data_IF_521935161216
#
_entry.id   IF_521935161216
#
_cell.length_a   1.000
_cell.length_b   1.000
_cell.length_c   1.000
_cell.angle_alpha   90.00
_cell.angle_beta   90.00
_cell.angle_gamma   90.00
#
_symmetry.space_group_name_H-M   'P 1'
#
loop_
_entity.id
_entity.type
_entity.pdbx_description
1 polymer ?
#
# COMPACT_ATOMS: atom_id res chain seq x y z
N UNK A 1 18.92 -24.24 -15.73
CA UNK A 1 19.31 -24.18 -14.44
C UNK A 1 17.96 -23.11 -14.03
N UNK A 2 17.00 -22.79 -14.18
CA UNK A 2 16.26 -21.60 -13.84
C UNK A 2 15.90 -21.41 -12.48
N UNK A 3 17.18 -20.42 -11.84
CA UNK A 3 17.16 -20.23 -10.13
C UNK A 3 15.92 -19.22 -10.19
N UNK A 4 14.39 -20.10 -9.26
CA UNK A 4 13.30 -19.18 -9.24
C UNK A 4 14.05 -18.53 -7.63
N UNK A 5 14.84 -17.37 -7.81
CA UNK A 5 15.24 -16.53 -6.36
C UNK A 5 13.96 -15.57 -6.15
N UNK A 6 12.70 -16.09 -6.65
CA UNK A 6 12.04 -14.96 -5.51
C UNK A 6 10.82 -16.25 -4.98
N UNK A 7 11.69 -16.60 -3.69
CA UNK A 7 11.23 -17.25 -2.25
C UNK A 7 10.24 -16.20 -1.77
N UNK A 8 9.38 -16.24 -1.60
CA UNK A 8 8.67 -15.42 -0.55
C UNK A 8 9.32 -15.15 1.14
N UNK A 9 9.97 -14.02 0.61
CA UNK A 9 10.54 -13.87 1.95
C UNK A 9 9.62 -12.84 2.29
N UNK A 10 9.24 -13.08 3.91
CA UNK A 10 8.69 -12.02 5.08
C UNK A 10 8.96 -11.15 5.03
N UNK A 11 10.51 -10.80 4.47
CA UNK A 11 10.90 -9.20 4.11
C UNK A 11 10.75 -8.71 3.26
N UNK A 12 10.07 -9.19 2.20
CA UNK A 12 9.26 -8.09 1.23
C UNK A 12 8.50 -7.75 1.20
N UNK A 13 7.13 -8.10 1.63
CA UNK A 13 5.90 -7.89 2.27
C UNK A 13 5.47 -8.54 3.44
N UNK A 14 4.56 -7.79 4.27
CA UNK A 14 4.22 -8.35 5.43
C UNK A 14 2.90 -7.02 6.10
N UNK A 15 1.66 -7.71 6.47
CA UNK A 15 0.75 -7.22 7.23
C UNK A 15 0.85 -7.49 8.40
N UNK A 16 1.01 -6.77 9.94
CA UNK A 16 0.95 -7.14 10.97
C UNK A 16 -0.62 -6.61 11.80
N UNK A 17 -1.31 -6.23 10.83
CA UNK A 17 -2.66 -5.58 11.31
C UNK A 17 -2.86 -6.02 10.33
N UNK A 18 -3.85 -7.30 10.61
CA UNK A 18 -4.90 -7.69 9.52
C UNK A 18 -6.21 -7.24 9.92
N UNK A 19 -6.77 -6.53 8.58
CA UNK A 19 -8.01 -6.32 8.32
C UNK A 19 -8.99 -6.79 7.59
N UNK A 20 -9.85 -6.82 7.10
CA UNK A 20 -10.98 -7.45 6.38
C UNK A 20 -11.76 -6.44 5.97
N UNK A 21 -12.33 -6.11 4.94
CA UNK A 21 -13.44 -5.63 4.69
C UNK A 21 -14.36 -6.01 3.22
N UNK A 22 -15.24 -6.26 3.19
CA UNK A 22 -15.96 -6.99 1.91
C UNK A 22 -16.48 -6.01 0.91
N UNK A 23 -16.45 -5.63 0.24
CA UNK A 23 -16.67 -4.66 -1.22
C UNK A 23 -16.87 -5.35 -2.23
N UNK A 24 -17.95 -4.90 -3.24
CA UNK A 24 -17.86 -5.00 -4.43
C UNK A 24 -16.38 -4.85 -5.43
N UNK A 25 -16.29 -5.30 -6.47
CA UNK A 25 -15.09 -5.57 -7.04
C UNK A 25 -14.59 -3.42 -7.35
N UNK A 26 -15.77 -2.63 -7.87
CA UNK A 26 -15.66 -1.37 -8.26
C UNK A 26 -15.59 -0.50 -6.90
N UNK A 27 -15.82 -1.43 -5.86
CA UNK A 27 -15.75 -0.42 -4.45
C UNK A 27 -14.28 -1.01 -3.85
N UNK A 28 -13.36 -1.47 -4.56
CA UNK A 28 -12.25 -1.56 -3.58
C UNK A 28 -11.11 -0.75 -3.96
N UNK A 29 -11.06 0.13 -3.92
CA UNK A 29 -10.65 1.43 -4.06
C UNK A 29 -9.17 1.71 -3.12
N UNK A 30 -8.35 1.52 -4.50
CA UNK A 30 -6.71 1.36 -4.21
C UNK A 30 -5.65 2.99 -4.28
N UNK A 31 -5.33 3.68 -3.34
CA UNK A 31 -4.61 4.30 -3.62
C UNK A 31 -2.54 4.91 -3.49
N UNK A 32 -1.85 4.78 -4.69
CA UNK A 32 -0.82 4.60 -4.33
C UNK A 32 -0.37 6.07 -4.39
N UNK A 33 0.95 6.09 -3.50
CA UNK A 33 1.21 7.27 -3.12
C UNK A 33 2.86 7.22 -3.55
N UNK A 34 3.44 7.55 -4.80
CA UNK A 34 4.92 7.06 -5.01
C UNK A 34 5.30 8.60 -6.20
N UNK A 35 5.92 9.04 -5.41
CA UNK A 35 6.59 10.33 -6.54
C UNK A 35 7.31 9.52 -7.75
N UNK A 36 7.52 8.15 -7.98
CA UNK A 36 8.03 8.70 -9.49
C UNK A 36 6.84 7.79 -10.38
N UNK A 37 6.13 9.02 -11.18
CA UNK A 37 5.30 9.12 -11.70
C UNK A 37 5.00 7.90 -12.51
N UNK A 38 5.71 7.47 -13.83
CA UNK A 38 5.67 6.63 -14.18
C UNK A 38 5.76 5.30 -14.05
N UNK A 39 6.39 4.80 -12.64
CA UNK A 39 6.33 3.60 -12.22
C UNK A 39 4.74 3.69 -11.48
N UNK A 40 4.67 4.26 -10.68
CA UNK A 40 3.17 4.38 -10.20
C UNK A 40 1.75 4.68 -11.34
N UNK A 41 1.93 5.26 -11.87
CA UNK A 41 1.31 4.99 -13.41
C UNK A 41 1.09 3.44 -13.60
N UNK A 42 2.39 2.91 -14.22
CA UNK A 42 2.49 1.38 -14.12
C UNK A 42 1.15 0.56 -13.40
N UNK A 43 1.78 1.02 -12.02
CA UNK A 43 1.35 -0.23 -11.15
C UNK A 43 -0.24 -0.06 -10.94
N UNK A 44 -0.50 1.37 -10.88
CA UNK A 44 -2.03 1.50 -10.63
C UNK A 44 -2.92 1.16 -12.21
N UNK A 45 -2.50 0.60 -13.48
CA UNK A 45 -2.67 0.37 -14.44
C UNK A 45 -2.83 -1.27 -14.05
N UNK A 46 -1.90 -1.73 -13.64
CA UNK A 46 -1.26 -3.58 -13.23
C UNK A 46 -2.75 -3.84 -11.98
N UNK A 47 -3.40 -2.72 -11.15
CA UNK A 47 -4.31 -3.16 -9.87
C UNK A 47 -5.37 -3.00 -10.65
N UNK A 48 -5.48 -2.43 -11.51
CA UNK A 48 -6.87 -2.16 -12.40
C UNK A 48 -7.20 -3.06 -13.48
N UNK A 49 -6.16 -3.94 -13.82
CA UNK A 49 -6.16 -5.10 -14.67
C UNK A 49 -6.29 -6.48 -13.50
N UNK A 50 -6.01 -6.12 -12.43
CA UNK A 50 -6.42 -7.26 -11.26
C UNK A 50 -7.75 -6.94 -10.33
N UNK A 51 -8.60 -6.16 -10.81
CA UNK A 51 -9.84 -5.77 -10.38
C UNK A 51 -10.17 -4.72 -9.03
N UNK A 52 -8.73 -4.51 -9.16
CA UNK A 52 -8.99 -3.62 -7.92
C UNK A 52 -8.54 -1.68 -8.62
N UNK A 53 -9.95 -0.91 -8.61
CA UNK A 53 -9.72 0.64 -8.95
C UNK A 53 -9.09 0.92 -8.29
N UNK A 54 -8.15 1.41 -9.10
CA UNK A 54 -6.27 2.65 -8.49
C UNK A 54 -6.25 3.62 -8.84
N UNK A 55 -5.88 4.71 -8.13
CA UNK A 55 -5.46 6.10 -8.36
C UNK A 55 -3.81 6.34 -7.88
N UNK A 56 -2.99 7.05 -8.43
CA UNK A 56 -1.89 7.55 -8.18
C UNK A 56 -1.87 9.09 -7.65
N UNK A 57 -1.35 9.09 -6.46
CA UNK A 57 -0.59 10.55 -5.90
C UNK A 57 0.80 10.50 -5.75
N UNK A 58 1.32 11.97 -6.40
CA UNK A 58 2.69 11.81 -6.34
C UNK A 58 3.27 12.62 -5.59
N UNK A 59 2.98 13.10 -4.09
CA UNK A 59 3.05 13.78 -3.54
C UNK A 59 2.31 13.87 -2.43
N UNK A 60 2.43 14.46 -1.07
CA UNK A 60 1.63 14.37 0.40
C UNK A 60 0.08 15.45 -0.16
N UNK A 61 0.25 16.24 -0.88
CA UNK A 61 -0.49 17.07 -1.29
C UNK A 61 -1.53 16.46 -1.75
N UNK A 62 -1.14 15.87 -3.17
CA UNK A 62 -2.42 15.14 -4.17
C UNK A 62 -2.77 13.43 -3.57
N UNK A 63 -2.19 13.13 -2.45
CA UNK A 63 -2.68 12.26 -1.76
C UNK A 63 -3.71 12.73 -0.81
N UNK A 64 -3.78 13.65 -0.01
CA UNK A 64 -4.83 14.37 0.68
C UNK A 64 -6.35 14.54 0.26
N UNK A 65 -6.15 15.46 -0.95
CA UNK A 65 -6.89 15.74 -2.37
C UNK A 65 -7.29 14.41 -2.61
N UNK A 66 -7.13 13.43 -2.94
CA UNK A 66 -7.28 11.63 -3.72
C UNK A 66 -7.78 11.47 -2.39
N UNK A 67 -7.64 11.57 -1.21
CA UNK A 67 -8.20 10.46 -0.15
C UNK A 67 -9.98 11.52 0.12
N UNK A 68 -9.79 12.89 -0.16
CA UNK A 68 -11.35 13.10 0.35
C UNK A 68 -12.18 13.43 -0.43
N UNK A 69 -11.13 13.14 -2.06
CA UNK A 69 -12.08 12.88 -3.15
C UNK A 69 -12.67 11.74 -3.15
N UNK A 70 -12.26 10.88 -3.15
CA UNK A 70 -12.21 9.50 -3.87
C UNK A 70 -12.24 8.44 -2.33
N UNK A 71 -11.86 8.74 -1.26
CA UNK A 71 -12.17 8.13 0.06
C UNK A 71 -11.63 6.30 -0.54
N UNK A 72 -10.03 6.01 -0.50
CA UNK A 72 -9.56 4.74 -0.76
C UNK A 72 -9.69 4.29 0.51
N UNK A 73 -9.72 2.84 0.26
CA UNK A 73 -9.67 1.73 1.54
C UNK A 73 -8.36 1.00 1.89
N UNK A 74 -7.37 0.94 0.88
CA UNK A 74 -6.46 0.93 1.03
C UNK A 74 -4.95 1.87 0.55
N UNK A 75 -4.18 1.66 1.22
CA UNK A 75 -2.90 2.99 0.76
C UNK A 75 -1.74 2.53 0.55
N UNK A 76 -0.78 2.30 -0.30
CA UNK A 76 0.63 2.39 -0.40
C UNK A 76 1.29 3.18 -0.63
N UNK A 77 1.86 3.48 0.61
CA UNK A 77 2.62 5.45 0.88
C UNK A 77 3.84 4.95 1.38
N UNK A 78 4.68 5.42 -0.24
CA UNK A 78 5.86 5.57 0.02
C UNK A 78 6.72 6.29 0.96
N UNK A 79 7.32 5.98 2.03
CA UNK A 79 7.70 6.84 2.69
C UNK A 79 8.46 8.05 2.71
N UNK A 80 8.97 8.34 1.16
CA UNK A 80 9.51 9.54 0.83
C UNK A 80 8.34 10.51 0.72
N UNK A 81 7.57 9.87 0.29
CA UNK A 81 6.09 10.53 0.39
C UNK A 81 5.57 11.22 1.76
N UNK A 82 6.04 10.69 2.41
CA UNK A 82 5.37 11.07 4.25
C UNK A 82 6.70 12.36 4.80
N UNK A 83 7.42 12.23 3.75
CA UNK A 83 8.42 13.01 4.91
C UNK A 83 9.79 12.18 5.15
N UNK A 84 10.59 11.59 5.15
CA UNK A 84 11.29 10.80 4.93
C UNK A 84 11.54 10.74 6.84
N UNK A 85 11.32 9.64 7.89
CA UNK A 85 12.19 9.32 8.95
C UNK A 85 10.98 10.05 9.95
N UNK A 86 10.18 10.77 9.58
CA UNK A 86 9.75 10.99 10.94
C UNK A 86 8.08 10.83 10.55
N UNK A 87 7.76 10.19 9.63
CA UNK A 87 6.03 9.19 9.43
C UNK A 87 4.84 9.96 9.38
N UNK A 88 5.09 11.57 9.79
CA UNK A 88 3.82 12.49 10.11
C UNK A 88 2.62 11.89 9.57
N UNK A 89 2.73 11.95 8.39
CA UNK A 89 1.83 11.65 7.37
C UNK A 89 1.03 10.51 7.65
N UNK A 90 1.80 9.07 7.61
CA UNK A 90 1.00 8.09 8.58
C UNK A 90 0.15 8.34 9.38
N UNK A 91 0.68 8.63 10.60
CA UNK A 91 0.20 9.01 11.83
C UNK A 91 -0.79 10.03 11.77
N UNK A 92 -0.93 11.34 11.16
CA UNK A 92 -1.90 11.86 10.45
C UNK A 92 -3.22 11.47 10.02
N UNK A 93 -2.82 10.18 8.81
CA UNK A 93 -3.80 9.78 8.41
C UNK A 93 -4.61 8.27 9.12
N UNK A 94 -3.60 8.07 10.24
CA UNK A 94 -4.07 7.11 11.19
C UNK A 94 -4.83 8.06 12.28
N UNK A 95 -5.19 9.18 12.63
CA UNK A 95 -5.65 10.12 13.87
C UNK A 95 -7.54 10.69 12.83
N UNK A 96 -7.38 10.67 11.36
CA UNK A 96 -8.48 10.59 11.18
C UNK A 96 -9.67 9.98 11.17
N UNK A 97 -10.72 10.18 11.15
CA UNK A 97 -12.42 9.60 11.07
C UNK A 97 -12.29 7.95 10.46
N UNK A 98 -11.62 8.09 9.41
CA UNK A 98 -12.14 6.75 8.43
C UNK A 98 -10.34 5.91 8.49
N UNK A 99 -9.62 6.32 9.33
CA UNK A 99 -8.19 6.60 9.42
C UNK A 99 -8.51 5.00 10.21
N UNK A 100 -8.97 4.72 10.99
CA UNK A 100 -8.64 3.36 11.71
C UNK A 100 -8.84 2.28 10.83
N UNK A 101 -10.34 2.23 10.19
CA UNK A 101 -10.70 1.13 9.18
C UNK A 101 -9.85 1.21 7.72
N UNK A 102 -9.17 2.19 7.52
CA UNK A 102 -8.11 2.08 6.13
C UNK A 102 -7.00 1.22 6.55
N UNK A 103 -6.64 0.55 5.39
CA UNK A 103 -5.46 -0.37 5.48
C UNK A 103 -4.24 0.75 4.63
N UNK A 104 -3.17 0.81 5.69
CA UNK A 104 -2.16 2.05 5.18
C UNK A 104 -0.52 0.98 4.90
N UNK A 105 0.09 0.91 4.24
CA UNK A 105 0.94 -0.13 3.84
C UNK A 105 1.86 0.63 3.65
N UNK A 106 3.18 0.56 3.91
CA UNK A 106 4.51 1.37 3.92
C UNK A 106 5.13 0.85 2.52
N UNK A 107 5.45 1.55 1.46
CA UNK A 107 6.63 1.32 0.29
C UNK A 107 7.60 1.81 1.01
N UNK A 108 8.45 1.21 1.45
CA UNK A 108 9.90 1.05 1.51
C UNK A 108 11.17 1.01 0.48
N UNK A 109 11.89 1.30 0.99
CA UNK A 109 13.38 1.22 -0.22
C UNK A 109 13.88 0.09 0.70
N UNK A 110 15.11 -0.43 0.09
CA UNK A 110 15.85 -1.58 1.22
C UNK A 110 17.16 -0.89 1.55
N UNK A 111 17.72 0.32 1.55
CA UNK A 111 18.54 0.56 1.87
C UNK A 111 18.53 2.21 1.72
N UNK A 112 18.55 2.80 3.48
CA UNK A 112 18.61 2.32 4.62
C UNK A 112 17.39 1.28 4.67
N UNK A 113 16.96 -0.28 5.12
CA UNK A 113 16.52 -0.59 5.63
C UNK A 113 15.24 0.35 6.50
N UNK A 114 14.05 0.90 6.37
CA UNK A 114 13.35 1.37 7.88
C UNK A 114 13.00 0.65 8.35
N UNK A 115 13.76 0.68 9.87
CA UNK A 115 12.55 -0.50 10.78
C UNK A 115 11.29 -0.58 10.67
N UNK A 116 10.79 -2.12 11.31
CA UNK A 116 9.37 -2.61 11.57
C UNK A 116 9.17 -2.04 12.49
N UNK A 117 8.98 -1.38 13.33
CA UNK A 117 9.70 -0.84 14.55
C UNK A 117 8.53 0.13 14.71
N UNK A 118 9.53 1.23 13.90
CA UNK A 118 9.25 2.56 13.58
C UNK A 118 8.07 2.80 12.65
N UNK A 119 7.69 1.61 11.60
CA UNK A 119 6.39 1.58 10.85
C UNK A 119 5.52 1.61 11.62
N UNK A 120 5.32 0.08 12.32
CA UNK A 120 4.39 0.09 13.79
C UNK A 120 3.95 1.21 14.53
N UNK A 121 4.79 1.88 14.92
CA UNK A 121 4.37 3.14 15.80
C UNK A 121 4.08 3.99 15.11
N UNK A 122 4.17 4.22 13.80
CA UNK A 122 3.91 5.01 12.83
C UNK A 122 2.55 5.11 12.04
N UNK A 123 1.83 4.26 12.92
CA UNK A 123 0.15 3.59 12.99
C UNK A 123 0.38 3.07 11.60
N UNK A 124 1.78 2.12 10.62
CA UNK A 124 1.16 1.61 8.98
C UNK A 124 0.37 0.25 9.49
N UNK A 125 -0.11 -0.23 8.85
CA UNK A 125 -0.71 -1.70 9.27
C UNK A 125 0.16 -2.93 8.65
N UNK A 126 0.90 -2.56 7.81
CA UNK A 126 2.01 -3.73 6.94
C UNK A 126 2.94 -2.83 6.09
N UNK A 127 4.00 -3.79 5.42
CA UNK A 127 5.04 -3.24 4.63
C UNK A 127 5.08 -3.85 3.18
N UNK A 128 5.93 -3.34 1.98
CA UNK A 128 6.46 -3.33 1.56
C UNK A 128 7.95 -3.19 0.61
N UNK A 129 8.82 -3.75 0.43
CA UNK A 129 9.94 -3.53 0.33
C UNK A 129 10.34 -3.29 -0.84
N UNK A 130 10.57 -2.14 -1.65
CA UNK A 130 10.80 -2.04 -2.90
C UNK A 130 12.49 -2.68 -3.82
N UNK A 131 12.73 -3.46 -4.53
CA UNK A 131 11.67 -3.95 -5.18
C UNK A 131 10.62 -4.98 -5.03
N UNK A 132 9.12 -4.88 -4.90
CA UNK A 132 8.24 -5.67 -4.64
C UNK A 132 7.59 -6.25 -5.89
N UNK A 133 7.17 -7.82 -6.00
CA UNK A 133 6.48 -7.94 -7.46
C UNK A 133 4.79 -7.70 -6.94
N UNK A 134 4.30 -7.09 -7.94
CA UNK A 134 2.94 -7.05 -7.74
C UNK A 134 2.22 -7.69 -7.32
N UNK A 135 1.99 -9.07 -7.71
CA UNK A 135 1.62 -10.32 -7.39
C UNK A 135 1.43 -10.34 -5.47
N UNK A 136 2.83 -9.85 -5.32
CA UNK A 136 2.37 -10.01 -3.72
C UNK A 136 2.07 -9.03 -2.99
N UNK A 137 1.53 -7.71 -3.43
CA UNK A 137 1.06 -6.53 -3.22
C UNK A 137 -0.85 -6.76 -3.98
N UNK A 138 -0.87 -7.27 -4.50
CA UNK A 138 -2.76 -7.87 -4.72
C UNK A 138 -2.80 -8.96 -3.95
N UNK A 139 -2.27 -10.01 -3.28
CA UNK A 139 -2.23 -11.09 -2.35
C UNK A 139 -2.68 -10.20 -1.10
N UNK A 140 -2.04 -9.13 -0.90
CA UNK A 140 -2.58 -8.38 0.69
C UNK A 140 -3.77 -7.79 -0.03
N UNK A 141 -3.96 -7.31 -1.06
CA UNK A 141 -5.30 -6.75 -1.63
C UNK A 141 -6.62 -7.82 -1.55
N UNK A 142 -6.29 -8.99 -2.03
CA UNK A 142 -7.42 -10.18 -1.47
C UNK A 142 -7.28 -10.35 -0.68
N UNK A 143 -6.28 -11.09 0.44
CA UNK A 143 -6.77 -11.18 1.84
C UNK A 143 -7.53 -9.90 2.16
N UNK A 144 -7.24 -8.41 2.14
CA UNK A 144 -8.13 -7.50 2.97
C UNK A 144 -9.56 -7.51 2.29
N UNK A 145 -9.56 -7.43 1.29
CA UNK A 145 -10.70 -7.59 0.45
C UNK A 145 -11.45 -9.04 0.79
N UNK A 146 -11.33 -9.76 1.06
CA UNK A 146 -11.62 -10.86 1.44
C UNK A 146 -11.97 -11.43 0.02
N UNK A 147 -11.58 -11.54 -1.46
CA UNK A 147 -11.93 -11.40 -2.39
C UNK A 147 -10.93 -13.23 -2.46
N UNK A 148 -12.23 -14.18 -2.65
CA UNK A 148 -12.26 -15.56 -2.85
C UNK A 148 -11.49 -15.41 -4.44
N UNK A 149 -10.07 -15.65 -4.43
CA UNK A 149 -9.50 -16.19 -5.84
C UNK A 149 -10.48 -17.27 -6.28
N UNK A 150 -10.79 -17.23 -7.10
CA UNK A 150 -11.36 -18.79 -8.27
C UNK A 150 -10.08 -18.76 -8.94
N UNK A 151 -9.05 -19.89 -8.63
CA UNK A 151 -8.21 -20.10 -8.93
C UNK A 151 -8.11 -20.94 -10.11
#
# INVERSE_FOLDING_TARGET
MNNRAYETSPAQCSLWNRKQMRLQPEARRVLLALPERVLGASLASLFELKGFPAQLAVDASSLRRAIEAWRPHVLFLDTRVSGCGNYALARELREAEDGAGRLIIAMSGFLPEEPIALLKEAGYDGHCRRPCPVWQMTDLLDEFFACHAVR
#
